data_IF_259352720236
#
_entry.id   IF_259352720236
#
_cell.length_a   1.000
_cell.length_b   1.000
_cell.length_c   1.000
_cell.angle_alpha   90.00
_cell.angle_beta   90.00
_cell.angle_gamma   90.00
#
_symmetry.space_group_name_H-M   'P 1'
#
loop_
_entity.id
_entity.type
_entity.pdbx_description
1 polymer ?
#
# COMPACT_ATOMS: atom_id res chain seq x y z
N UNK A 1 -19.82 11.98 2.87
CA UNK A 1 -19.35 11.57 2.28
C UNK A 1 -19.70 11.13 0.63
N UNK A 2 -18.51 10.83 -0.92
CA UNK A 2 -18.37 10.26 -1.61
C UNK A 2 -17.96 9.81 -1.99
N UNK A 3 -18.68 8.24 -2.45
CA UNK A 3 -18.26 7.17 -2.67
C UNK A 3 -18.45 6.63 -4.13
N UNK A 4 -17.54 5.63 -4.99
CA UNK A 4 -16.15 5.85 -6.08
C UNK A 4 -16.40 4.10 -5.85
N UNK A 5 -16.96 3.28 -6.89
CA UNK A 5 -16.28 1.82 -7.68
C UNK A 5 -17.14 0.98 -6.68
N UNK A 6 -18.58 1.37 -6.06
CA UNK A 6 -18.93 0.46 -5.37
C UNK A 6 -20.95 0.25 -6.33
N UNK A 7 -21.09 -1.31 -6.69
CA UNK A 7 -21.87 -1.55 -7.61
C UNK A 7 -23.15 -0.75 -6.43
N UNK A 8 -23.08 -0.92 -5.34
CA UNK A 8 -24.60 -0.79 -4.33
C UNK A 8 -24.09 -0.24 -3.34
N UNK A 9 -23.99 1.11 -3.25
CA UNK A 9 -24.09 2.17 -1.97
C UNK A 9 -24.47 2.03 -0.97
N UNK A 10 -24.79 0.77 -0.26
CA UNK A 10 -25.12 0.27 0.94
C UNK A 10 -24.56 -1.41 1.26
N UNK A 11 -24.05 -2.12 0.25
CA UNK A 11 -23.38 -2.81 0.70
C UNK A 11 -22.04 -3.49 0.06
N UNK A 12 -21.03 -3.91 0.38
CA UNK A 12 -20.03 -3.53 0.40
C UNK A 12 -19.14 -4.65 -0.53
N UNK A 13 -20.19 -5.31 -1.59
CA UNK A 13 -19.67 -6.61 -1.65
C UNK A 13 -19.12 -6.61 -2.86
N UNK A 14 -19.67 -5.93 -4.02
CA UNK A 14 -19.00 -6.01 -5.13
C UNK A 14 -18.93 -4.57 -6.22
N UNK A 15 -17.52 -4.27 -5.25
CA UNK A 15 -17.17 -3.54 -6.95
C UNK A 15 -17.65 -3.80 -8.00
N UNK A 16 -17.30 -2.91 -9.17
CA UNK A 16 -16.91 -3.21 -10.63
C UNK A 16 -15.34 -3.24 -10.53
N UNK A 17 -14.81 -4.62 -11.47
CA UNK A 17 -13.57 -4.41 -11.85
C UNK A 17 -12.86 -3.39 -13.11
N UNK A 18 -12.01 -2.67 -12.71
CA UNK A 18 -11.94 -2.21 -14.08
C UNK A 18 -10.68 -2.62 -14.89
N UNK A 19 -10.29 -3.18 -16.28
CA UNK A 19 -9.45 -3.91 -16.95
C UNK A 19 -9.36 -2.89 -17.74
N UNK A 20 -7.18 -2.99 -18.08
CA UNK A 20 -7.07 -2.16 -19.61
C UNK A 20 -5.58 -2.30 -19.12
N UNK A 21 -4.87 -1.35 -19.91
CA UNK A 21 -3.38 -1.31 -20.04
C UNK A 21 -3.08 0.30 -19.92
N UNK A 22 -2.45 0.94 -19.33
CA UNK A 22 -1.84 2.60 -19.28
C UNK A 22 -2.77 3.17 -18.58
N UNK A 23 -3.28 2.55 -17.80
CA UNK A 23 -4.90 3.54 -17.38
C UNK A 23 -4.27 4.62 -16.23
N UNK A 24 -4.58 5.86 -16.39
CA UNK A 24 -4.40 6.94 -15.42
C UNK A 24 -5.49 7.62 -14.37
N UNK A 25 -5.50 6.96 -13.37
CA UNK A 25 -6.19 7.68 -12.22
C UNK A 25 -6.07 9.04 -11.69
N UNK A 26 -6.97 10.03 -11.65
CA UNK A 26 -6.31 11.38 -11.14
C UNK A 26 -7.63 11.37 -10.12
N UNK A 27 -7.96 11.08 -8.80
CA UNK A 27 -8.73 10.74 -7.72
C UNK A 27 -8.62 11.98 -6.57
N UNK A 28 -9.41 13.11 -6.53
CA UNK A 28 -9.50 13.85 -5.68
C UNK A 28 -10.56 14.05 -5.17
N UNK A 29 -11.13 13.51 -3.95
CA UNK A 29 -12.00 13.64 -2.74
C UNK A 29 -11.55 14.60 -1.42
N UNK A 30 -12.61 15.82 -1.46
CA UNK A 30 -12.43 16.74 -0.12
C UNK A 30 -13.91 16.63 0.58
N UNK A 31 -13.16 16.51 1.78
CA UNK A 31 -14.73 16.33 2.64
C UNK A 31 -14.35 14.89 3.53
N UNK A 32 -15.43 14.99 4.51
CA UNK A 32 -15.03 13.54 5.43
C UNK A 32 -16.11 12.45 5.03
N UNK A 33 -15.87 11.21 5.72
CA UNK A 33 -16.26 9.83 4.98
C UNK A 33 -16.16 9.55 3.70
N UNK A 34 -15.22 10.00 2.80
CA UNK A 34 -15.51 9.90 1.35
C UNK A 34 -14.81 8.03 1.21
N UNK A 35 -15.70 7.29 0.33
CA UNK A 35 -15.44 5.98 0.16
C UNK A 35 -14.94 5.56 -1.01
N UNK A 36 -13.38 4.82 -1.33
CA UNK A 36 -12.89 4.45 -2.47
C UNK A 36 -12.75 3.05 -2.41
N UNK A 37 -13.35 2.17 -3.25
CA UNK A 37 -13.81 0.80 -3.65
C UNK A 37 -13.18 0.15 -4.81
N UNK A 38 -12.00 -0.67 -4.75
CA UNK A 38 -12.27 -1.31 -6.29
C UNK A 38 -11.20 -2.48 -6.63
N UNK A 39 -11.64 -3.13 -7.56
CA UNK A 39 -10.80 -3.84 -7.93
C UNK A 39 -10.20 -3.34 -9.23
N UNK A 40 -9.03 -3.73 -9.50
CA UNK A 40 -8.54 -2.73 -11.15
C UNK A 40 -7.31 -4.73 -11.79
N UNK A 41 -6.93 -4.21 -13.07
CA UNK A 41 -5.95 -5.36 -13.45
C UNK A 41 -5.98 -4.74 -14.89
N UNK A 42 -4.59 -4.07 -14.57
CA UNK A 42 -4.43 -2.78 -15.82
C UNK A 42 -2.30 -2.94 -15.60
N UNK A 43 -2.04 -2.95 -16.38
CA UNK A 43 -0.37 -2.97 -17.26
C UNK A 43 0.15 -1.42 -16.60
N UNK A 44 1.01 -1.15 -16.33
CA UNK A 44 1.48 0.37 -16.99
C UNK A 44 0.56 1.43 -16.35
N UNK A 45 0.38 0.73 -15.45
CA UNK A 45 -0.82 2.36 -14.74
C UNK A 45 -0.56 3.10 -13.57
N UNK A 46 -0.87 4.30 -13.74
CA UNK A 46 -0.71 5.18 -12.70
C UNK A 46 -1.83 5.71 -11.85
N UNK A 47 -1.69 6.01 -10.51
CA UNK A 47 -2.95 5.87 -9.66
C UNK A 47 -2.52 7.55 -8.95
N UNK A 48 -3.14 8.26 -8.70
CA UNK A 48 -2.79 9.52 -8.34
C UNK A 48 -4.02 10.06 -7.17
N UNK A 49 -3.63 9.54 -6.43
CA UNK A 49 -4.91 9.67 -5.02
C UNK A 49 -5.01 10.66 -3.68
N UNK A 50 -5.65 11.77 -4.17
CA UNK A 50 -5.87 12.74 -2.95
C UNK A 50 -7.04 12.94 -1.89
N UNK A 51 -6.88 12.54 -0.74
CA UNK A 51 -8.02 12.95 0.10
C UNK A 51 -7.54 14.16 1.01
N UNK A 52 -8.66 14.92 1.61
CA UNK A 52 -8.48 15.46 2.28
C UNK A 52 -9.74 15.40 3.54
N UNK A 53 -9.77 15.38 4.44
CA UNK A 53 -10.63 15.17 5.23
C UNK A 53 -10.65 14.34 6.06
N UNK A 54 -11.38 13.99 7.09
CA UNK A 54 -11.29 12.92 8.17
C UNK A 54 -12.10 11.93 7.94
N UNK A 55 -11.74 10.07 8.24
CA UNK A 55 -12.29 9.20 8.04
C UNK A 55 -13.19 8.60 6.95
N UNK A 56 -12.00 9.00 6.13
CA UNK A 56 -11.88 8.47 4.59
C UNK A 56 -11.83 6.89 4.77
N UNK A 57 -11.97 5.93 3.60
CA UNK A 57 -12.02 4.91 3.22
C UNK A 57 -11.12 4.46 1.86
N UNK A 58 -10.13 4.04 1.87
CA UNK A 58 -9.68 3.29 0.75
C UNK A 58 -9.15 1.71 1.11
N UNK A 59 -10.22 1.37 0.23
CA UNK A 59 -10.38 -0.49 0.41
C UNK A 59 -10.10 -1.07 -1.31
N UNK A 60 -8.71 -1.81 -1.82
CA UNK A 60 -8.58 -1.30 -2.87
C UNK A 60 -7.94 -2.70 -3.26
N UNK A 61 -8.10 -3.69 -4.60
CA UNK A 61 -7.32 -4.54 -5.03
C UNK A 61 -7.27 -4.90 -6.30
N UNK A 62 -6.05 -4.37 -6.22
CA UNK A 62 -5.22 -4.52 -7.40
C UNK A 62 -4.83 -5.82 -8.22
N UNK A 63 -4.84 -6.42 -9.02
CA UNK A 63 -4.19 -7.64 -9.59
C UNK A 63 -5.15 -8.82 -9.73
N UNK A 64 -6.38 -8.16 -9.68
CA UNK A 64 -8.05 -9.36 -8.77
C UNK A 64 -8.10 -10.31 -9.84
N UNK A 65 -8.12 -10.29 -11.85
CA UNK A 65 -8.24 -10.84 -12.66
C UNK A 65 -7.34 -11.44 -13.15
N UNK A 66 -6.22 -10.23 -12.84
CA UNK A 66 -4.97 -11.00 -13.80
C UNK A 66 -3.59 -9.51 -13.10
N UNK A 67 -2.28 -10.35 -13.65
CA UNK A 67 -1.05 -9.87 -13.43
C UNK A 67 -1.37 -7.60 -13.68
N UNK A 68 -0.93 -6.79 -12.56
CA UNK A 68 -0.69 -5.99 -12.86
C UNK A 68 0.82 -5.26 -12.52
N UNK A 69 1.38 -5.46 -13.72
CA UNK A 69 2.66 -5.20 -14.04
C UNK A 69 2.82 -3.74 -14.08
N UNK A 70 4.06 -2.80 -13.54
CA UNK A 70 4.47 -1.23 -13.65
C UNK A 70 3.55 -0.90 -13.53
N UNK A 71 3.24 -0.73 -12.19
CA UNK A 71 2.33 0.21 -11.28
C UNK A 71 2.81 1.19 -10.34
N UNK A 72 2.88 2.35 -10.97
CA UNK A 72 2.72 3.69 -10.25
C UNK A 72 1.56 4.13 -9.31
N UNK A 73 1.90 4.15 -7.47
CA UNK A 73 0.70 4.51 -6.86
C UNK A 73 1.45 5.90 -6.25
N UNK A 74 0.58 6.87 -6.05
CA UNK A 74 0.84 8.03 -5.31
C UNK A 74 -0.40 8.40 -4.98
N UNK A 75 -0.07 8.48 -2.87
CA UNK A 75 -1.44 8.36 -2.58
C UNK A 75 -0.98 9.45 -1.58
N UNK A 76 -1.32 10.39 -1.52
CA UNK A 76 -1.33 11.92 -0.33
C UNK A 76 -3.01 11.82 0.82
N UNK A 77 -2.79 11.74 1.50
CA UNK A 77 -3.68 11.80 2.74
C UNK A 77 -3.48 13.11 3.71
N UNK A 78 -4.74 13.49 3.82
CA UNK A 78 -4.51 14.83 4.82
C UNK A 78 -6.18 14.78 5.51
N UNK A 79 -5.75 14.43 7.30
CA UNK A 79 -6.61 14.53 8.02
C UNK A 79 -6.65 12.90 8.84
N UNK A 80 -7.56 12.96 9.83
CA UNK A 80 -7.66 11.75 10.88
C UNK A 80 -8.16 11.09 10.67
N UNK A 81 -8.34 9.53 11.28
CA UNK A 81 -8.61 8.53 11.56
C UNK A 81 -9.34 8.25 9.96
N UNK A 82 -8.62 8.03 8.92
CA UNK A 82 -8.26 7.37 7.61
C UNK A 82 -8.02 5.79 7.80
N UNK A 83 -8.57 5.06 7.37
CA UNK A 83 -8.63 3.68 6.76
C UNK A 83 -7.84 3.14 5.13
N UNK A 84 -6.97 2.85 5.10
CA UNK A 84 -6.46 2.04 3.93
C UNK A 84 -6.19 0.96 4.34
N UNK A 85 -7.00 0.15 3.44
CA UNK A 85 -6.52 -1.45 3.09
C UNK A 85 -6.28 -1.73 1.49
N UNK A 86 -4.74 -1.87 1.28
CA UNK A 86 -4.69 -1.95 -0.26
C UNK A 86 -4.30 -3.51 -0.38
N UNK A 87 -4.49 -3.93 -1.35
CA UNK A 87 -3.58 -5.25 -1.85
C UNK A 87 -3.53 -5.22 -3.56
N UNK A 88 -2.19 -5.71 -3.56
CA UNK A 88 -1.49 -5.95 -4.94
C UNK A 88 -0.77 -7.46 -5.11
N UNK A 89 -1.31 -8.12 -5.77
CA UNK A 89 -0.76 -9.31 -6.46
C UNK A 89 -1.23 -10.57 -5.12
N UNK A 90 -2.20 -10.49 -4.22
CA UNK A 90 -2.43 -11.17 -3.80
C UNK A 90 -3.67 -12.51 -4.93
N UNK A 91 -3.93 -11.97 -5.69
CA UNK A 91 -4.75 -12.95 -6.91
C UNK A 91 -3.86 -13.43 -7.98
N UNK A 92 -3.40 -12.60 -8.46
CA UNK A 92 -2.19 -12.79 -9.30
C UNK A 92 -0.87 -12.46 -8.82
N UNK A 93 0.28 -12.82 -9.09
CA UNK A 93 1.56 -12.38 -9.12
C UNK A 93 1.70 -11.04 -10.14
N UNK A 94 2.35 -9.75 -9.65
CA UNK A 94 2.78 -8.61 -10.58
C UNK A 94 3.95 -8.33 -10.36
N UNK A 95 4.49 -7.67 -11.11
CA UNK A 95 6.26 -6.75 -10.84
C UNK A 95 5.74 -5.34 -11.35
N UNK A 96 6.80 -5.21 -10.53
CA UNK A 96 7.58 -3.59 -10.18
C UNK A 96 5.96 -2.56 -10.14
N UNK A 97 6.18 -2.89 -8.34
CA UNK A 97 5.18 -1.37 -8.12
C UNK A 97 6.41 -0.33 -7.37
N UNK A 98 6.18 0.95 -7.85
CA UNK A 98 6.34 2.05 -7.02
C UNK A 98 5.21 2.64 -6.28
N UNK A 99 5.14 2.87 -5.26
CA UNK A 99 4.01 3.12 -3.92
C UNK A 99 4.84 4.51 -3.24
N UNK A 100 4.43 5.52 -3.51
CA UNK A 100 4.70 6.81 -2.38
C UNK A 100 3.04 7.05 -1.57
N UNK A 101 3.72 7.38 -0.37
CA UNK A 101 2.23 7.21 -0.02
C UNK A 101 3.06 8.63 1.19
N UNK A 102 1.91 9.47 1.44
CA UNK A 102 2.03 10.61 1.76
C UNK A 102 1.16 10.53 3.00
N UNK A 103 1.30 10.67 4.45
CA UNK A 103 0.01 10.84 5.25
C UNK A 103 0.15 12.24 6.18
N UNK A 104 -0.39 13.06 6.57
CA UNK A 104 -0.37 14.18 7.58
C UNK A 104 -2.02 13.80 7.92
N UNK A 105 -1.64 13.69 9.50
CA UNK A 105 -2.93 13.20 10.58
C UNK A 105 -2.74 11.95 11.17
N UNK A 106 -3.29 12.34 12.22
CA UNK A 106 -3.66 11.31 13.19
C UNK A 106 -4.60 10.22 13.12
N UNK A 107 -4.10 8.80 13.98
CA UNK A 107 -5.08 8.02 14.28
C UNK A 107 -5.32 7.29 12.86
N UNK A 108 -4.48 7.37 12.23
CA UNK A 108 -5.07 6.65 10.74
C UNK A 108 -4.53 5.03 10.88
N UNK A 109 -5.20 4.16 10.32
CA UNK A 109 -4.86 2.99 9.83
C UNK A 109 -4.66 2.22 9.02
N UNK A 110 -3.69 1.97 8.85
CA UNK A 110 -3.17 1.06 7.00
C UNK A 110 -2.83 -0.01 7.44
N UNK A 111 -3.36 -1.15 6.48
CA UNK A 111 -3.19 -2.29 6.23
C UNK A 111 -2.87 -2.52 4.54
N UNK A 112 -1.56 -3.18 4.53
CA UNK A 112 -1.24 -2.99 3.22
C UNK A 112 -0.19 -4.09 3.00
N UNK A 113 -0.88 -5.15 2.17
CA UNK A 113 -0.26 -6.28 1.62
C UNK A 113 0.12 -6.11 0.04
N UNK A 114 1.06 -6.59 0.08
CA UNK A 114 2.25 -6.29 -1.30
C UNK A 114 2.35 -7.86 -1.98
N UNK A 115 2.28 -8.71 -2.75
CA UNK A 115 2.96 -9.44 -3.07
C UNK A 115 3.31 -10.03 -4.46
N UNK A 116 3.98 -8.82 -4.53
CA UNK A 116 4.69 -8.10 -6.12
C UNK A 116 6.35 -7.85 -6.08
N UNK A 117 7.09 -8.31 -6.75
CA UNK A 117 8.72 -8.28 -7.11
C UNK A 117 8.78 -6.93 -7.96
N UNK A 118 9.73 -6.28 -7.67
CA UNK A 118 10.83 -5.13 -7.74
C UNK A 118 9.74 -4.32 -7.25
N UNK A 119 9.63 -3.99 -6.12
CA UNK A 119 8.89 -3.30 -5.03
C UNK A 119 9.75 -2.01 -4.45
N UNK A 120 9.49 -0.83 -4.87
CA UNK A 120 9.89 0.55 -3.82
C UNK A 120 8.73 1.09 -3.21
N UNK A 121 8.56 0.87 -2.04
CA UNK A 121 7.28 1.84 -1.15
C UNK A 121 8.56 3.30 -0.69
N UNK A 122 7.97 4.21 -0.64
CA UNK A 122 8.11 5.22 0.29
C UNK A 122 7.58 6.02 1.28
N UNK A 123 7.10 5.72 2.29
CA UNK A 123 5.88 6.26 3.35
C UNK A 123 6.51 7.45 4.26
N UNK A 124 5.91 8.73 3.84
CA UNK A 124 5.76 9.99 4.56
C UNK A 124 4.61 10.20 5.60
N UNK A 125 5.04 9.92 7.25
CA UNK A 125 3.68 9.94 7.62
C UNK A 125 4.07 10.91 9.04
N UNK A 126 3.30 11.55 9.33
CA UNK A 126 3.11 12.72 10.14
C UNK A 126 2.19 12.52 11.17
N UNK A 127 2.22 12.65 12.34
CA UNK A 127 1.11 12.63 13.58
C UNK A 127 0.83 11.25 14.31
N UNK A 128 -0.03 11.87 15.45
CA UNK A 128 0.13 10.71 16.51
C UNK A 128 -0.66 9.64 16.17
N UNK A 129 -0.41 8.64 17.11
CA UNK A 129 -1.63 7.31 17.35
C UNK A 129 -1.92 6.54 16.06
N UNK A 130 -0.81 6.87 14.55
CA UNK A 130 -1.15 6.07 13.25
C UNK A 130 -0.95 4.35 13.72
N UNK A 131 -1.56 3.71 12.80
CA UNK A 131 -1.76 2.44 13.59
C UNK A 131 -1.27 1.44 11.79
N UNK A 132 0.19 1.06 11.69
CA UNK A 132 0.45 1.00 10.34
C UNK A 132 0.75 -0.67 10.13
N UNK A 133 0.27 -1.20 9.96
CA UNK A 133 0.96 -2.61 8.87
C UNK A 133 1.06 -2.93 7.59
N UNK A 134 2.28 -3.41 7.46
CA UNK A 134 2.63 -3.79 6.08
C UNK A 134 2.86 -5.41 6.22
N UNK A 135 2.52 -5.61 4.86
CA UNK A 135 2.97 -7.39 4.71
C UNK A 135 3.74 -7.13 2.97
N UNK A 136 4.87 -7.57 2.63
CA UNK A 136 5.13 -7.62 1.43
C UNK A 136 5.91 -9.14 1.68
N UNK A 137 4.69 -9.84 0.86
CA UNK A 137 5.58 -11.29 1.15
C UNK A 137 5.54 -11.52 -0.73
N UNK A 138 6.58 -12.87 -1.19
CA UNK A 138 5.93 -13.55 -2.10
C UNK A 138 7.21 -12.80 -3.37
N UNK A 139 7.76 -11.58 -3.09
CA UNK A 139 8.97 -10.83 -4.13
C UNK A 139 10.14 -11.20 -3.79
N UNK A 140 11.20 -10.38 -4.59
CA UNK A 140 12.38 -10.08 -4.57
C UNK A 140 12.65 -8.80 -5.35
N UNK A 141 13.75 -8.58 -4.47
CA UNK A 141 13.90 -6.64 -4.98
C UNK A 141 12.87 -5.91 -4.20
N UNK A 142 13.15 -6.19 -3.13
CA UNK A 142 12.02 -5.41 -2.13
C UNK A 142 12.53 -4.07 -1.62
N UNK A 143 12.48 -2.68 -1.72
CA UNK A 143 13.24 -1.73 -0.75
C UNK A 143 11.55 -1.16 -0.07
N UNK A 144 11.88 -1.02 1.15
CA UNK A 144 10.60 0.21 1.87
C UNK A 144 11.30 0.95 2.62
N UNK A 145 11.10 2.55 2.36
CA UNK A 145 11.51 3.48 3.04
C UNK A 145 10.24 4.01 3.89
N UNK A 146 10.39 4.11 5.23
CA UNK A 146 9.30 4.70 6.25
C UNK A 146 9.73 5.86 6.70
N UNK A 147 9.75 6.71 7.03
CA UNK A 147 9.79 8.29 7.79
C UNK A 147 8.70 8.42 8.46
N UNK A 148 8.66 8.39 9.85
CA UNK A 148 7.64 8.58 10.03
C UNK A 148 8.29 9.69 11.44
N UNK A 149 6.59 10.75 11.81
CA UNK A 149 7.08 11.71 12.68
C UNK A 149 5.77 12.09 13.31
N UNK A 150 5.79 11.42 14.64
CA UNK A 150 5.11 11.83 15.67
C UNK A 150 4.75 10.38 16.74
N UNK A 151 3.63 10.50 17.50
CA UNK A 151 3.77 9.92 18.94
C UNK A 151 2.88 8.53 19.01
N UNK A 152 3.25 7.46 19.97
CA UNK A 152 2.34 6.75 20.23
C UNK A 152 1.99 5.74 18.79
N UNK A 153 2.22 5.97 18.03
CA UNK A 153 2.33 5.06 16.58
C UNK A 153 2.18 3.38 16.95
N UNK A 154 1.71 2.35 16.16
CA UNK A 154 2.27 1.06 16.38
C UNK A 154 2.68 0.85 15.04
N UNK A 155 3.76 0.77 14.61
CA UNK A 155 4.15 0.11 13.50
C UNK A 155 4.98 -1.55 13.37
N UNK A 156 3.51 -2.10 12.30
CA UNK A 156 4.55 -3.22 12.21
C UNK A 156 4.78 -3.80 10.40
N UNK A 157 6.32 -4.32 10.60
CA UNK A 157 6.58 -3.98 9.21
C UNK A 157 6.96 -5.65 8.91
N UNK A 158 6.39 -6.50 7.96
CA UNK A 158 6.38 -7.79 7.29
C UNK A 158 7.28 -7.87 6.01
N UNK A 159 8.69 -7.90 5.68
CA UNK A 159 9.44 -8.72 4.80
C UNK A 159 9.65 -9.65 4.37
N UNK A 160 8.89 -10.51 3.63
CA UNK A 160 9.17 -11.90 3.61
C UNK A 160 9.58 -11.98 2.03
N UNK A 161 10.67 -12.28 1.65
CA UNK A 161 11.32 -12.22 0.42
C UNK A 161 10.60 -13.57 -0.20
N UNK A 162 10.14 -14.13 -1.18
CA UNK A 162 9.64 -15.13 -1.81
C UNK A 162 11.42 -16.20 -2.47
N UNK A 163 11.35 -17.34 -2.63
CA UNK A 163 12.38 -18.34 -3.26
C UNK A 163 13.08 -17.31 -4.26
N UNK A 164 14.01 -16.72 -4.22
CA UNK A 164 15.08 -16.49 -5.34
C UNK A 164 14.74 -17.22 -6.56
N UNK A 165 15.15 -16.98 -7.65
CA UNK A 165 15.29 -17.69 -8.69
C UNK A 165 16.26 -18.06 -8.76
N UNK A 166 16.72 -19.47 -9.58
CA UNK A 166 18.17 -20.06 -10.24
C UNK A 166 19.01 -18.83 -11.05
N UNK A 167 20.09 -19.47 -9.53
CA UNK A 167 21.28 -18.03 -10.58
C UNK A 167 21.44 -16.71 -10.58
N UNK A 168 20.00 -16.41 -9.32
CA UNK A 168 20.08 -14.87 -9.07
C UNK A 168 20.72 -15.17 -7.31
N UNK A 169 21.86 -14.86 -7.41
CA UNK A 169 22.51 -14.68 -6.14
C UNK A 169 21.92 -13.47 -4.97
N UNK A 170 21.12 -12.70 -5.23
CA UNK A 170 20.60 -11.34 -4.68
C UNK A 170 19.24 -11.64 -4.64
N UNK A 171 18.26 -11.70 -3.76
CA UNK A 171 17.22 -11.12 -3.24
C UNK A 171 17.20 -10.03 -2.05
N UNK A 172 17.20 -9.22 -2.50
CA UNK A 172 17.55 -8.33 -1.84
C UNK A 172 15.79 -7.47 -1.25
N UNK A 173 16.08 -7.76 0.18
CA UNK A 173 14.90 -6.83 1.51
C UNK A 173 15.73 -5.97 2.07
N UNK A 174 15.37 -4.58 1.32
CA UNK A 174 15.72 -3.63 1.98
C UNK A 174 14.51 -2.96 2.71
N UNK A 175 14.67 -2.01 4.47
CA UNK A 175 14.10 -1.46 5.25
C UNK A 175 15.07 -0.37 5.93
N UNK A 176 14.51 0.62 5.62
CA UNK A 176 15.09 1.89 5.67
C UNK A 176 13.93 2.94 6.78
N UNK A 177 13.91 2.72 7.94
CA UNK A 177 13.51 3.43 8.97
C UNK A 177 13.99 4.91 9.63
N UNK A 178 13.52 5.91 9.41
CA UNK A 178 13.73 7.16 9.86
C UNK A 178 12.26 7.42 10.83
N UNK A 179 12.58 7.42 12.13
CA UNK A 179 11.50 7.53 13.23
C UNK A 179 11.53 8.95 14.51
N UNK A 180 10.87 9.59 14.39
CA UNK A 180 10.97 10.34 15.45
C UNK A 180 9.71 10.13 16.31
N UNK A 181 9.60 9.85 17.28
CA UNK A 181 9.13 9.16 17.70
C UNK A 181 9.13 8.77 19.76
N UNK A 182 7.97 9.53 20.49
CA UNK A 182 8.02 9.48 21.78
C UNK A 182 7.08 7.86 22.04
N UNK A 183 7.37 6.85 22.64
CA UNK A 183 6.45 5.68 22.56
C UNK A 183 5.79 4.76 21.68
N UNK A 184 6.81 5.20 20.11
CA UNK A 184 6.35 4.41 19.26
C UNK A 184 6.38 2.65 19.98
N UNK A 185 5.51 1.69 19.15
CA UNK A 185 5.80 0.27 18.47
C UNK A 185 5.75 -0.23 17.88
N UNK A 186 7.40 -0.64 17.36
CA UNK A 186 8.34 -1.14 16.35
C UNK A 186 8.51 -2.37 16.31
N UNK A 187 7.56 -3.22 15.07
CA UNK A 187 8.08 -4.55 14.97
C UNK A 187 8.26 -4.34 13.51
N UNK A 188 9.36 -5.10 13.46
CA UNK A 188 10.14 -5.52 12.25
C UNK A 188 10.28 -6.81 11.97
N UNK A 189 9.89 -7.73 11.12
CA UNK A 189 9.98 -9.34 10.63
C UNK A 189 10.31 -9.44 9.22
N UNK A 190 11.68 -9.06 9.18
CA UNK A 190 12.60 -8.90 7.69
C UNK A 190 13.25 -10.61 7.60
N UNK A 191 12.39 -11.40 6.27
CA UNK A 191 12.82 -12.60 6.05
C UNK A 191 13.38 -12.82 4.92
N UNK A 192 14.83 -13.25 4.12
CA UNK A 192 15.15 -13.38 3.31
C UNK A 192 15.43 -15.03 3.08
N UNK A 193 15.05 -15.33 2.50
CA UNK A 193 15.28 -17.42 1.59
C UNK A 193 15.89 -17.06 0.15
N UNK A 194 17.31 -16.88 1.18
CA UNK A 194 18.47 -16.82 0.10
C UNK A 194 18.87 -18.85 -0.38
N UNK A 195 18.83 -19.07 -1.31
CA UNK A 195 19.14 -20.42 -1.72
C UNK A 195 20.66 -20.09 -1.31
N UNK A 196 20.99 -20.66 -0.17
CA UNK A 196 21.97 -21.51 0.33
C UNK A 196 22.49 -22.77 -0.56
N UNK A 197 23.31 -22.64 -1.97
CA UNK A 197 23.39 -23.71 -2.10
C UNK A 197 24.71 -24.05 -2.31
#
# INVERSE_FOLDING_TARGET
GNKIGLNNFETSSAATPITGTSLTFNIDQLGNENLLYGTLTANSSTYNLMWTGDANVLDYLIGDTGSSDSTTMDITMTGDSNTIDFDQGSVASSERLDFDLTVLGSTNVFDIDIETDDVTWNWDITGDGNDIKSLQNDGFYQTQTVEFDGDNANIDINQLSGTCPTGINTCKGIITLDITSDNAVIQINQKDTANDS
#
